data_IF_963834790418
#
_entry.id   IF_963834790418
#
_cell.length_a   1.000
_cell.length_b   1.000
_cell.length_c   1.000
_cell.angle_alpha   90.00
_cell.angle_beta   90.00
_cell.angle_gamma   90.00
#
_symmetry.space_group_name_H-M   'P 1'
#
loop_
_entity.id
_entity.type
_entity.pdbx_description
1 polymer ?
#
# COMPACT_ATOMS: atom_id res chain seq x y z
N UNK A 1 29.69 13.40 27.58
CA UNK A 1 28.78 11.80 27.27
C UNK A 1 27.80 12.02 26.98
N UNK A 2 26.65 12.46 27.95
CA UNK A 2 25.55 12.24 27.76
C UNK A 2 24.74 13.35 26.37
N UNK A 3 25.46 14.52 26.43
CA UNK A 3 25.02 15.16 24.79
C UNK A 3 25.57 14.72 23.43
N UNK A 4 26.29 13.74 24.06
CA UNK A 4 26.76 13.19 22.51
C UNK A 4 25.84 12.16 22.28
N UNK A 5 25.39 11.26 23.52
CA UNK A 5 24.44 10.21 23.07
C UNK A 5 22.84 11.12 22.72
N UNK A 6 22.53 12.15 23.19
CA UNK A 6 21.56 12.70 22.61
C UNK A 6 21.21 13.49 21.28
N UNK A 7 22.69 13.82 20.70
CA UNK A 7 22.53 14.20 19.17
C UNK A 7 22.79 12.66 18.47
N UNK A 8 23.79 11.96 19.03
CA UNK A 8 23.63 10.66 18.03
C UNK A 8 22.39 9.93 17.92
N UNK A 9 21.17 10.09 18.83
CA UNK A 9 19.71 9.69 18.92
C UNK A 9 19.22 10.59 17.82
N UNK A 10 18.98 11.33 18.20
CA UNK A 10 18.22 12.45 17.02
C UNK A 10 18.81 12.10 15.81
N UNK A 11 20.25 12.46 15.19
CA UNK A 11 20.43 11.81 14.25
C UNK A 11 19.90 10.52 13.63
N UNK A 12 20.26 9.49 13.87
CA UNK A 12 19.54 7.67 13.94
C UNK A 12 17.54 8.03 13.59
N UNK A 13 16.67 9.00 14.72
CA UNK A 13 15.58 9.13 14.62
C UNK A 13 15.21 9.83 13.45
N UNK A 14 16.11 10.71 12.65
CA UNK A 14 16.20 11.37 11.37
C UNK A 14 16.18 10.71 10.15
N UNK A 15 17.36 10.16 10.54
CA UNK A 15 17.67 9.26 9.10
C UNK A 15 16.64 8.13 9.33
N UNK A 16 16.14 7.21 9.91
CA UNK A 16 14.80 6.19 9.99
C UNK A 16 13.66 7.14 9.57
N UNK A 17 13.28 8.44 10.22
CA UNK A 17 11.97 9.36 9.14
C UNK A 17 12.41 9.67 7.88
N UNK A 18 13.40 9.51 7.98
CA UNK A 18 14.00 9.92 6.16
C UNK A 18 14.11 8.87 5.30
N UNK A 19 14.63 8.17 6.22
CA UNK A 19 14.48 6.46 5.21
C UNK A 19 13.37 5.87 5.02
N UNK A 20 12.43 5.90 5.96
CA UNK A 20 11.09 5.23 6.14
C UNK A 20 10.04 6.22 4.81
N UNK A 21 10.60 7.37 4.48
CA UNK A 21 9.64 8.14 3.74
C UNK A 21 9.94 8.02 2.52
N UNK A 22 11.08 7.45 2.24
CA UNK A 22 11.82 7.39 1.04
C UNK A 22 11.82 5.40 0.65
N UNK A 23 11.32 4.85 1.62
CA UNK A 23 11.61 3.27 1.03
C UNK A 23 9.56 3.54 1.35
N UNK A 24 8.73 4.18 1.68
CA UNK A 24 7.19 3.63 1.38
C UNK A 24 7.48 5.16 -0.03
N UNK A 25 6.83 5.14 -0.93
CA UNK A 25 6.14 5.81 -1.92
C UNK A 25 5.22 6.57 -1.75
N UNK A 26 4.64 7.69 -0.69
CA UNK A 26 3.68 8.53 -0.72
C UNK A 26 2.40 7.71 -1.68
N UNK A 27 2.87 7.80 -3.02
CA UNK A 27 1.65 7.81 -3.81
C UNK A 27 1.51 5.84 -4.16
N UNK A 28 2.33 4.99 -3.59
CA UNK A 28 2.04 3.47 -3.69
C UNK A 28 1.46 3.49 -2.21
N UNK A 29 1.26 4.05 -0.68
CA UNK A 29 0.62 4.21 -0.12
C UNK A 29 -0.75 4.26 -0.22
N UNK A 30 -1.10 5.91 -1.10
CA UNK A 30 -2.28 6.65 -1.44
C UNK A 30 -3.03 5.82 -2.25
N UNK A 31 -2.28 5.07 -2.94
CA UNK A 31 -2.90 3.86 -4.25
C UNK A 31 -3.76 2.43 -3.18
N UNK A 32 -2.71 2.39 -2.40
CA UNK A 32 -3.17 0.95 -1.30
C UNK A 32 -4.44 1.57 -0.10
N UNK A 33 -4.59 2.40 0.01
CA UNK A 33 -5.41 3.47 0.34
C UNK A 33 -6.74 3.14 -0.20
N UNK A 34 -6.80 4.14 -1.23
CA UNK A 34 -7.82 3.97 -2.42
C UNK A 34 -8.08 2.63 -3.13
N UNK A 35 -7.74 1.99 -3.27
CA UNK A 35 -7.90 0.47 -3.68
C UNK A 35 -8.95 -0.20 -2.17
N UNK A 36 -8.08 0.07 -1.39
CA UNK A 36 -8.96 -0.75 0.05
C UNK A 36 -10.02 0.22 0.37
N UNK A 37 -10.55 1.44 0.23
CA UNK A 37 -11.93 2.14 -0.42
C UNK A 37 -12.87 1.66 -1.24
N UNK A 38 -12.52 1.80 -1.93
CA UNK A 38 -12.62 0.76 -3.22
C UNK A 38 -13.55 -0.14 -3.37
N UNK A 39 -12.23 -1.73 -3.03
CA UNK A 39 -13.09 -2.75 -2.15
C UNK A 39 -13.93 -2.81 -0.75
N UNK A 40 -13.71 -1.73 -0.12
CA UNK A 40 -14.78 -1.70 1.19
C UNK A 40 -16.15 -1.23 0.38
N UNK A 41 -16.04 -0.27 -0.37
CA UNK A 41 -17.29 -0.03 -1.03
C UNK A 41 -18.05 -0.76 -2.02
N UNK A 42 -17.23 -1.95 -2.68
CA UNK A 42 -17.52 -2.60 -3.87
C UNK A 42 -16.61 -3.82 -3.17
N UNK A 43 -16.90 -4.72 -2.14
CA UNK A 43 -15.97 -6.19 -2.37
C UNK A 43 -15.93 -7.07 -3.82
N UNK A 44 -16.88 -6.94 -4.53
CA UNK A 44 -16.98 -7.52 -5.98
C UNK A 44 -16.55 -6.78 -7.37
N UNK A 45 -15.84 -5.32 -7.13
CA UNK A 45 -14.92 -4.75 -7.69
C UNK A 45 -14.06 -5.65 -8.88
N UNK A 46 -14.38 -5.58 -10.09
CA UNK A 46 -13.69 -5.64 -10.87
C UNK A 46 -12.21 -5.50 -10.92
N UNK A 47 -11.02 -6.54 -11.45
CA UNK A 47 -9.93 -6.34 -11.40
C UNK A 47 -9.67 -5.05 -12.06
N UNK A 48 -10.44 -5.19 -13.01
CA UNK A 48 -10.18 -3.50 -14.38
C UNK A 48 -10.11 -2.39 -13.76
N UNK A 49 -11.06 -2.15 -12.70
CA UNK A 49 -11.58 -0.94 -11.88
C UNK A 49 -10.43 -0.75 -10.85
N UNK A 50 -9.36 -2.02 -10.18
CA UNK A 50 -8.38 -1.95 -10.01
C UNK A 50 -6.84 -1.51 -10.24
N UNK A 51 -6.91 -2.14 -11.73
CA UNK A 51 -5.95 -1.28 -12.40
C UNK A 51 -6.10 -0.11 -13.11
N UNK A 52 -7.20 0.30 -12.87
CA UNK A 52 -7.40 1.71 -13.18
C UNK A 52 -6.87 2.78 -12.02
N UNK A 53 -6.79 2.28 -10.86
CA UNK A 53 -6.56 3.06 -9.77
C UNK A 53 -4.42 2.59 -9.79
N UNK A 54 -4.51 1.28 -9.95
CA UNK A 54 -3.19 1.21 -10.32
C UNK A 54 -2.51 2.24 -11.36
N UNK A 55 -2.86 2.48 -12.54
CA UNK A 55 -2.24 3.60 -13.17
C UNK A 55 -3.12 4.98 -12.87
N UNK A 56 -3.63 5.15 -12.66
CA UNK A 56 -3.50 6.87 -11.54
C UNK A 56 -2.66 7.44 -11.03
N UNK A 57 -1.97 6.43 -10.17
CA UNK A 57 -0.89 6.62 -9.27
C UNK A 57 0.04 5.90 -9.95
N UNK A 58 0.42 5.94 -11.49
CA UNK A 58 1.66 5.98 -12.00
C UNK A 58 2.07 4.39 -11.14
N UNK A 59 1.35 3.28 -11.09
CA UNK A 59 2.06 2.17 -10.85
C UNK A 59 2.27 0.85 -11.74
N UNK A 60 3.60 0.50 -12.22
CA UNK A 60 3.99 -0.04 -13.18
C UNK A 60 3.77 -1.46 -12.54
N UNK A 61 3.60 -2.83 -13.45
CA UNK A 61 3.42 -3.72 -12.82
C UNK A 61 4.56 -4.56 -11.78
N UNK A 62 5.35 -4.02 -12.07
CA UNK A 62 6.56 -4.72 -10.95
C UNK A 62 6.29 -4.23 -9.26
N UNK A 63 5.57 -2.89 -9.15
CA UNK A 63 5.49 -2.17 -8.05
C UNK A 63 4.35 -2.64 -7.31
N UNK A 64 3.26 -2.99 -8.46
CA UNK A 64 1.41 -3.42 -8.43
C UNK A 64 1.73 -4.44 -6.92
N UNK A 65 3.04 -5.68 -6.93
CA UNK A 65 2.94 -6.67 -5.57
C UNK A 65 3.04 -5.67 -4.68
N UNK A 66 3.85 -4.77 -4.51
CA UNK A 66 4.41 -4.53 -3.50
C UNK A 66 3.30 -3.36 -2.71
N UNK A 67 2.05 -2.70 -3.94
CA UNK A 67 1.31 -2.09 -3.22
C UNK A 67 0.13 -3.02 -3.07
N UNK A 68 -0.44 -3.89 -3.52
CA UNK A 68 -1.23 -4.93 -3.15
C UNK A 68 -0.68 -5.43 -1.89
N UNK A 69 0.70 -5.49 -1.60
CA UNK A 69 0.55 -6.41 -0.02
C UNK A 69 0.38 -5.25 0.64
N UNK A 70 0.45 -3.96 0.51
CA UNK A 70 -0.06 -2.70 1.63
C UNK A 70 -1.74 -2.62 1.66
N UNK A 71 -2.38 -3.18 0.59
CA UNK A 71 -3.80 -3.22 0.37
C UNK A 71 -4.67 -4.17 2.00
N UNK A 72 -3.53 -5.16 1.62
CA UNK A 72 -4.31 -6.68 2.90
C UNK A 72 -3.98 -5.54 4.30
N UNK A 73 -3.33 -5.07 5.03
CA UNK A 73 -3.24 -3.98 6.34
C UNK A 73 -4.51 -3.26 5.80
N UNK A 74 -4.78 -2.51 5.14
CA UNK A 74 -5.68 -1.47 5.13
C UNK A 74 -6.95 -2.04 5.24
N UNK A 75 -7.31 -3.24 4.46
CA UNK A 75 -8.58 -4.06 4.79
C UNK A 75 -8.81 -4.49 5.81
N UNK A 76 -8.09 -5.07 6.47
CA UNK A 76 -7.82 -5.30 7.84
C UNK A 76 -8.44 -4.34 8.61
N UNK A 77 -7.76 -3.04 8.77
CA UNK A 77 -7.96 -1.76 9.26
C UNK A 77 -9.57 -1.44 9.48
N UNK A 78 -10.36 -1.94 8.21
CA UNK A 78 -11.48 -1.48 8.12
C UNK A 78 -12.25 -2.30 8.24
N UNK A 79 -12.05 -3.02 8.92
CA UNK A 79 -12.95 -4.03 10.13
C UNK A 79 -13.36 -5.45 9.12
N UNK A 80 -12.98 -5.61 7.47
CA UNK A 80 -12.71 -6.74 6.67
C UNK A 80 -12.77 -8.33 7.14
N UNK A 81 -13.37 -9.30 6.96
CA UNK A 81 -12.83 -10.20 7.54
C UNK A 81 -11.98 -11.35 6.84
N UNK A 82 -11.18 -11.87 7.44
CA UNK A 82 -9.70 -12.76 6.81
C UNK A 82 -10.08 -13.57 5.49
N UNK A 83 -11.48 -14.13 5.36
CA UNK A 83 -11.94 -14.66 4.24
C UNK A 83 -12.27 -13.87 3.20
N UNK A 84 -13.03 -12.74 3.41
CA UNK A 84 -13.48 -11.85 2.59
C UNK A 84 -11.97 -10.97 1.73
N UNK A 85 -11.09 -11.03 3.26
CA UNK A 85 -9.95 -10.01 2.47
C UNK A 85 -8.92 -10.97 1.60
N UNK A 86 -9.34 -12.38 1.45
CA UNK A 86 -8.87 -13.07 0.33
C UNK A 86 -9.21 -13.43 -0.56
N UNK A 87 -10.62 -13.25 -1.04
CA UNK A 87 -11.10 -13.20 -2.30
C UNK A 87 -11.06 -11.93 -2.71
N UNK A 88 -10.90 -10.93 -2.06
CA UNK A 88 -10.57 -9.26 -2.32
C UNK A 88 -8.79 -9.33 -3.65
N UNK A 89 -8.35 -10.39 -2.37
CA UNK A 89 -6.76 -10.23 -2.93
C UNK A 89 -6.42 -11.03 -4.23
N UNK A 90 -7.62 -12.09 -4.62
CA UNK A 90 -7.52 -12.76 -5.85
C UNK A 90 -8.12 -11.46 -7.13
N UNK A 91 -8.78 -10.78 -6.77
CA UNK A 91 -9.37 -9.21 -7.88
C UNK A 91 -7.94 -9.08 -7.88
N UNK A 92 -6.99 -8.23 -6.34
CA UNK A 92 -6.25 -7.37 -6.45
C UNK A 92 -5.11 -7.91 -7.66
N UNK A 93 -5.10 -9.01 -7.02
CA UNK A 93 -3.79 -9.96 -8.01
C UNK A 93 -4.37 -10.21 -9.43
N UNK A 94 -5.35 -10.33 -9.98
CA UNK A 94 -6.11 -10.59 -11.10
C UNK A 94 -5.90 -9.07 -12.20
N UNK A 95 -5.47 -8.41 -11.32
CA UNK A 95 -5.57 -6.63 -11.61
C UNK A 95 -4.32 -6.38 -12.11
N UNK A 96 -3.25 -7.10 -11.91
CA UNK A 96 -1.76 -7.21 -12.35
C UNK A 96 -1.55 -7.13 -13.58
N UNK A 97 -1.60 -8.16 -14.31
CA UNK A 97 -0.99 -8.01 -15.74
C UNK A 97 -2.30 -6.99 -16.14
N UNK A 98 -3.38 -6.67 -15.62
CA UNK A 98 -3.91 -5.66 -16.77
C UNK A 98 -3.51 -3.99 -16.51
N UNK A 99 -2.72 -3.81 -15.85
CA UNK A 99 -1.36 -2.63 -15.36
C UNK A 99 -0.77 -2.98 -16.89
N UNK A 100 -0.48 -1.63 -17.83
CA UNK A 100 0.30 -1.79 -18.94
C UNK A 100 1.70 -1.63 -18.29
#
# INVERSE_FOLDING_TARGET
MKFLIIGVFAAIVAFLIWRSKQNTAPEEQACAIDIGNLLKANPDAQPQAIADVFQKYGIDQPRCKAVGAMVMPQLRKQGLKPEDARIVMRQVRAAYPLVP
#
